data_IF_551059186416
#
_entry.id   IF_551059186416
#
_cell.length_a   1.000
_cell.length_b   1.000
_cell.length_c   1.000
_cell.angle_alpha   90.00
_cell.angle_beta   90.00
_cell.angle_gamma   90.00
#
_symmetry.space_group_name_H-M   'P 1'
#
loop_
_entity.id
_entity.type
_entity.pdbx_description
1 polymer ?
#
# COMPACT_ATOMS: atom_id res chain seq x y z
N UNK A 1 11.28 6.65 -9.35
CA UNK A 1 11.60 7.71 -8.71
C UNK A 1 13.46 7.48 -8.45
N UNK A 2 14.11 8.51 -9.19
CA UNK A 2 15.46 8.54 -8.53
C UNK A 2 16.03 9.00 -7.47
N UNK A 3 16.39 8.98 -6.05
CA UNK A 3 16.16 9.38 -4.89
C UNK A 3 17.06 10.75 -5.17
N UNK A 4 18.26 11.02 -6.13
CA UNK A 4 18.82 11.94 -6.75
C UNK A 4 18.44 13.26 -7.20
N UNK A 5 17.05 13.17 -7.87
CA UNK A 5 16.32 14.17 -7.87
C UNK A 5 15.56 15.10 -6.95
N UNK A 6 15.80 16.27 -6.94
CA UNK A 6 15.62 17.50 -6.01
C UNK A 6 13.81 17.40 -6.10
N UNK A 7 13.20 18.13 -4.66
CA UNK A 7 12.14 17.92 -4.29
C UNK A 7 12.25 19.72 -4.10
N UNK A 8 11.05 20.47 -4.20
CA UNK A 8 10.79 21.50 -3.58
C UNK A 8 9.44 21.56 -2.91
N UNK A 9 9.10 21.73 -1.43
CA UNK A 9 7.85 21.84 -0.55
C UNK A 9 6.54 22.38 -1.69
N UNK A 10 5.56 21.47 -1.83
CA UNK A 10 4.76 21.74 -2.17
C UNK A 10 2.99 21.60 -1.44
N UNK A 11 3.25 22.59 -0.14
CA UNK A 11 2.05 22.59 0.55
C UNK A 11 1.57 20.94 0.97
N UNK A 12 0.76 20.72 1.56
CA UNK A 12 -0.14 19.70 2.14
C UNK A 12 -1.50 19.63 1.83
N UNK A 13 -1.98 18.57 1.98
CA UNK A 13 -3.44 18.18 1.88
C UNK A 13 -3.76 17.01 3.18
N UNK A 14 -5.23 17.64 3.48
CA UNK A 14 -5.95 16.95 4.34
C UNK A 14 -6.20 15.53 3.97
N UNK A 15 -6.43 14.25 4.51
CA UNK A 15 -6.63 13.20 4.37
C UNK A 15 -7.31 12.09 6.04
N UNK A 16 -8.13 11.66 5.52
CA UNK A 16 -8.73 10.73 6.25
C UNK A 16 -7.45 9.88 7.48
N UNK A 17 -7.29 9.79 8.32
CA UNK A 17 -6.61 9.00 9.39
C UNK A 17 -7.05 7.86 10.03
N UNK A 18 -8.35 8.29 9.36
CA UNK A 18 -9.64 6.41 9.99
C UNK A 18 -10.65 6.47 8.83
N UNK A 19 -11.19 5.14 8.95
CA UNK A 19 -12.12 4.79 8.25
C UNK A 19 -13.44 5.91 8.28
N UNK A 20 -13.79 6.45 9.37
CA UNK A 20 -15.13 7.53 9.62
C UNK A 20 -14.85 8.39 9.53
N UNK A 21 -13.60 8.82 8.90
CA UNK A 21 -13.38 10.26 8.71
C UNK A 21 -13.38 11.18 9.89
N UNK A 22 -13.44 10.91 11.29
CA UNK A 22 -13.58 11.53 12.36
C UNK A 22 -12.25 12.10 12.56
N UNK A 23 -10.93 11.72 11.87
CA UNK A 23 -9.85 12.09 12.17
C UNK A 23 -9.34 12.02 10.86
N UNK A 24 -8.63 13.16 10.61
CA UNK A 24 -7.62 14.19 9.22
C UNK A 24 -6.43 13.77 9.85
N UNK A 25 -5.32 13.82 9.14
CA UNK A 25 -4.18 14.08 9.39
C UNK A 25 -3.28 15.07 7.77
N UNK A 26 -2.67 15.47 8.17
CA UNK A 26 -2.10 16.23 6.91
C UNK A 26 -0.52 15.35 6.43
N UNK A 27 -0.74 15.36 4.95
CA UNK A 27 -0.06 14.40 4.15
C UNK A 27 1.20 15.62 3.32
N UNK A 28 1.89 15.76 3.45
CA UNK A 28 2.57 16.77 3.30
C UNK A 28 3.04 16.27 1.37
N UNK A 29 3.40 17.61 0.78
CA UNK A 29 3.46 17.22 -1.09
C UNK A 29 4.70 18.08 -1.57
N UNK A 30 5.12 17.20 -2.14
CA UNK A 30 6.66 18.06 -2.80
C UNK A 30 6.45 17.82 -4.14
N UNK A 31 6.94 18.52 -4.82
CA UNK A 31 7.23 19.25 -6.57
C UNK A 31 8.77 18.37 -6.34
N UNK A 32 8.63 17.53 -7.52
CA UNK A 32 10.04 16.84 -8.39
C UNK A 32 10.22 18.04 -9.24
N UNK A 33 11.84 18.55 -9.18
CA UNK A 33 11.95 19.65 -10.03
C UNK A 33 12.22 19.07 -11.08
N UNK A 34 12.89 17.87 -11.41
CA UNK A 34 13.12 17.04 -12.06
C UNK A 34 11.58 17.02 -13.37
N UNK A 35 10.45 17.49 -13.32
CA UNK A 35 9.58 17.13 -13.87
C UNK A 35 8.58 15.88 -13.59
N UNK A 36 8.78 15.24 -12.41
CA UNK A 36 8.28 13.91 -12.18
C UNK A 36 7.01 14.13 -11.27
N UNK A 37 6.50 15.36 -11.14
CA UNK A 37 5.47 15.23 -10.65
C UNK A 37 5.32 15.91 -9.27
N UNK A 38 3.96 15.61 -8.67
CA UNK A 38 4.33 15.98 -6.75
C UNK A 38 3.84 14.25 -5.93
N UNK A 39 4.57 14.58 -5.38
CA UNK A 39 4.91 13.26 -4.70
C UNK A 39 3.72 13.52 -3.31
N UNK A 40 3.50 13.08 -2.92
CA UNK A 40 2.83 12.92 -1.15
C UNK A 40 3.44 12.02 -0.36
N UNK A 41 3.73 12.71 0.58
CA UNK A 41 4.77 11.62 1.90
C UNK A 41 3.37 11.43 3.01
N UNK A 42 3.18 10.08 3.23
CA UNK A 42 2.24 9.68 4.57
C UNK A 42 3.33 9.29 5.36
N UNK A 43 2.73 8.83 6.32
CA UNK A 43 3.21 7.84 7.51
C UNK A 43 3.11 6.44 7.03
N UNK A 44 4.60 5.73 7.46
CA UNK A 44 4.67 4.40 7.42
C UNK A 44 3.53 3.80 8.34
N UNK A 45 2.74 4.07 9.08
CA UNK A 45 1.21 3.69 9.62
C UNK A 45 0.31 3.47 8.76
N UNK A 46 -0.41 4.08 7.79
CA UNK A 46 -1.39 4.28 6.73
C UNK A 46 -0.84 3.50 5.43
N UNK A 47 -2.19 3.72 4.85
CA UNK A 47 -1.74 3.12 3.62
C UNK A 47 -2.46 3.92 2.44
N UNK A 48 -1.69 4.21 1.42
CA UNK A 48 -2.11 5.49 0.11
C UNK A 48 -3.97 5.23 -0.02
N UNK A 49 -4.60 6.21 -0.30
CA UNK A 49 -6.05 5.82 -0.85
C UNK A 49 -7.09 5.28 0.31
N UNK A 50 -6.50 4.67 1.06
CA UNK A 50 -7.20 4.17 1.74
C UNK A 50 -7.43 4.81 3.40
N UNK A 51 -8.59 4.74 4.06
CA UNK A 51 -8.59 5.20 5.25
C UNK A 51 -8.73 4.31 6.18
N UNK A 52 -7.74 3.35 5.98
CA UNK A 52 -7.50 2.52 6.92
C UNK A 52 -5.79 2.12 7.79
N UNK A 53 -5.76 1.86 8.93
CA UNK A 53 -4.32 1.61 9.16
C UNK A 53 -3.67 1.17 9.16
N UNK A 54 -2.06 0.33 8.75
CA UNK A 54 -2.04 -0.55 8.43
C UNK A 54 -2.06 -1.96 9.12
N UNK A 55 -1.52 -1.52 10.53
CA UNK A 55 -1.37 -2.24 11.34
C UNK A 55 -2.97 -3.08 11.58
N UNK A 56 -4.09 -2.78 11.48
CA UNK A 56 -5.53 -3.43 11.60
C UNK A 56 -5.61 -4.20 10.26
N UNK A 57 -4.88 -3.21 8.98
CA UNK A 57 -5.11 -4.07 7.86
C UNK A 57 -4.23 -5.44 7.51
N UNK A 58 -2.91 -5.82 8.83
CA UNK A 58 -2.40 -6.98 8.75
C UNK A 58 -2.90 -7.58 9.27
N UNK A 59 -3.13 -7.50 10.46
CA UNK A 59 -4.59 -8.05 11.46
C UNK A 59 -5.50 -8.77 11.03
N UNK A 60 -6.50 -8.02 10.01
CA UNK A 60 -7.49 -8.59 9.52
C UNK A 60 -7.01 -10.01 7.91
N UNK A 61 -6.06 -9.44 7.35
CA UNK A 61 -5.44 -10.24 6.27
C UNK A 61 -4.88 -11.62 7.13
N UNK A 62 -4.05 -11.74 8.39
CA UNK A 62 -3.49 -12.72 9.30
C UNK A 62 -5.01 -13.25 10.02
N UNK A 63 -5.81 -12.63 9.93
CA UNK A 63 -7.30 -13.46 10.95
C UNK A 63 -7.76 -14.28 9.28
N UNK A 64 -8.04 -13.15 8.58
CA UNK A 64 -8.54 -14.23 6.82
C UNK A 64 -7.46 -15.32 5.88
N UNK A 65 -6.34 -14.72 6.16
CA UNK A 65 -5.13 -15.67 5.58
C UNK A 65 -4.40 -16.96 6.19
N UNK A 66 -4.39 -16.46 7.74
CA UNK A 66 -3.36 -17.57 8.80
C UNK A 66 -4.37 -18.15 9.85
N UNK A 67 -5.51 -17.57 9.63
CA UNK A 67 -5.85 -17.94 10.78
C UNK A 67 -5.68 -17.48 12.24
N UNK A 68 -5.39 -16.85 11.84
CA UNK A 68 -5.29 -15.98 13.74
C UNK A 68 -6.70 -15.08 13.74
N UNK A 69 -7.29 -14.99 15.32
CA UNK A 69 -8.00 -14.01 15.69
C UNK A 69 -8.54 -12.92 14.95
N UNK A 70 -9.46 -12.91 14.54
CA UNK A 70 -10.37 -11.36 13.77
C UNK A 70 -9.89 -9.96 14.80
N UNK A 71 -9.49 -9.26 14.25
CA UNK A 71 -9.43 -8.09 14.91
C UNK A 71 -10.80 -7.41 15.11
N UNK A 72 -10.99 -6.70 16.44
CA UNK A 72 -12.02 -5.59 16.69
C UNK A 72 -12.41 -4.34 15.44
N UNK A 73 -13.47 -4.49 15.17
CA UNK A 73 -13.23 -3.53 13.90
C UNK A 73 -15.55 -2.90 13.88
N UNK A 74 -15.04 -1.83 14.14
CA UNK A 74 -16.32 -0.90 13.61
C UNK A 74 -16.98 -1.16 12.59
N UNK A 75 -18.22 -0.84 11.69
CA UNK A 75 -19.04 -1.01 10.80
C UNK A 75 -18.12 -0.34 9.35
N UNK A 76 -17.38 0.78 9.64
CA UNK A 76 -16.87 1.67 8.64
C UNK A 76 -15.96 1.03 8.11
N UNK A 77 -14.89 0.39 9.13
CA UNK A 77 -13.72 -0.12 9.10
C UNK A 77 -13.52 -1.31 8.70
N UNK A 78 -14.89 -2.03 8.84
CA UNK A 78 -15.17 -3.09 7.95
C UNK A 78 -15.22 -3.36 6.29
N UNK A 79 -16.10 -2.24 6.38
CA UNK A 79 -16.44 -1.66 4.82
C UNK A 79 -14.71 -1.65 4.14
N UNK A 80 -14.02 -0.90 4.51
CA UNK A 80 -12.93 -0.19 4.40
C UNK A 80 -11.99 -1.36 4.55
N UNK A 81 -11.63 -2.46 4.72
CA UNK A 81 -11.24 -3.70 4.90
C UNK A 81 -11.81 -4.82 3.61
N UNK A 82 -13.02 -5.00 4.12
CA UNK A 82 -13.34 -5.81 2.35
C UNK A 82 -13.00 -5.35 1.37
N UNK A 83 -13.10 -4.07 1.40
CA UNK A 83 -12.74 -3.25 -0.10
C UNK A 83 -10.80 -3.76 -0.15
N UNK A 84 -10.08 -3.53 0.96
CA UNK A 84 -8.93 -3.96 0.94
C UNK A 84 -8.39 -5.30 0.20
N UNK A 85 -9.41 -6.31 1.44
CA UNK A 85 -9.40 -7.56 0.31
C UNK A 85 -9.71 -7.51 -0.92
N UNK A 86 -10.60 -7.39 -1.38
CA UNK A 86 -11.21 -7.29 -2.90
C UNK A 86 -9.71 -6.79 -3.53
N UNK A 87 -9.43 -5.76 -2.88
CA UNK A 87 -8.31 -5.35 -4.11
C UNK A 87 -7.28 -6.19 -4.18
N UNK A 88 -6.59 -6.44 -3.15
CA UNK A 88 -6.00 -7.49 -2.85
C UNK A 88 -5.48 -8.95 -3.77
N UNK A 89 -7.18 -9.62 -3.92
CA UNK A 89 -7.38 -10.68 -4.45
C UNK A 89 -7.03 -10.57 -5.99
N UNK A 90 -7.78 -8.94 -6.44
CA UNK A 90 -7.52 -8.58 -7.75
C UNK A 90 -6.30 -8.31 -7.96
N UNK A 91 -5.50 -8.32 -7.40
CA UNK A 91 -3.87 -7.91 -7.49
C UNK A 91 -2.70 -9.10 -7.30
N UNK A 92 -3.57 -10.13 -7.10
CA UNK A 92 -2.63 -11.36 -6.47
C UNK A 92 -1.84 -12.06 -7.81
N UNK A 93 -2.49 -11.62 -9.41
CA UNK A 93 -1.81 -11.84 -10.62
C UNK A 93 -0.38 -11.08 -11.07
N UNK A 94 -0.87 -10.20 -10.33
CA UNK A 94 0.95 -8.56 -10.85
C UNK A 94 1.32 -8.76 -9.66
N UNK A 95 1.00 -9.20 -8.48
CA UNK A 95 2.22 -9.53 -7.43
C UNK A 95 3.16 -10.68 -7.95
N UNK A 96 2.27 -11.71 -8.31
CA UNK A 96 3.31 -13.34 -8.69
C UNK A 96 4.02 -13.17 -9.75
N UNK A 97 3.34 -12.29 -10.81
CA UNK A 97 4.28 -12.07 -11.53
C UNK A 97 5.46 -11.14 -11.62
N UNK A 98 5.61 -10.40 -10.46
CA UNK A 98 6.35 -9.22 -9.90
C UNK A 98 7.55 -9.81 -9.04
N UNK A 99 6.74 -10.84 -7.72
CA UNK A 99 7.19 -11.67 -7.46
C UNK A 99 8.27 -12.60 -7.37
N UNK A 100 8.09 -13.04 -8.81
CA UNK A 100 8.06 -14.89 -8.84
C UNK A 100 9.29 -15.37 -8.96
N UNK A 101 10.25 -15.06 -8.71
CA UNK A 101 11.47 -15.78 -8.14
C UNK A 101 11.45 -15.97 -6.79
N UNK A 102 10.62 -15.21 -6.10
CA UNK A 102 10.12 -15.66 -4.42
C UNK A 102 8.95 -16.46 -4.46
N UNK A 103 8.46 -16.62 -4.89
CA UNK A 103 6.62 -17.14 -4.86
C UNK A 103 7.50 -18.44 -6.38
N UNK A 104 7.52 -19.48 -5.12
CA UNK A 104 8.26 -20.76 -6.08
C UNK A 104 6.60 -21.61 -6.49
N UNK A 105 5.41 -20.64 -6.40
CA UNK A 105 4.39 -21.35 -6.79
C UNK A 105 3.74 -20.47 -8.23
N UNK A 106 3.67 -20.55 -9.49
CA UNK A 106 3.02 -20.32 -10.19
C UNK A 106 1.83 -18.96 -10.24
N UNK A 107 0.98 -19.86 -9.06
CA UNK A 107 -0.04 -19.36 -9.23
C UNK A 107 -0.62 -19.55 -7.58
N UNK A 108 -0.04 -18.67 -6.83
CA UNK A 108 -0.73 -18.94 -5.48
C UNK A 108 -1.71 -18.64 -5.14
N UNK A 109 -2.94 -19.07 -3.98
CA UNK A 109 -3.77 -18.92 -3.18
C UNK A 109 -3.17 -17.51 -2.54
N UNK A 110 -4.27 -16.72 -2.18
CA UNK A 110 -4.40 -15.68 -1.40
C UNK A 110 -3.69 -16.03 -0.20
N UNK A 111 -3.67 -17.09 0.57
CA UNK A 111 -3.38 -17.88 2.09
C UNK A 111 -1.58 -17.66 1.12
N UNK A 112 -1.75 -18.22 0.59
CA UNK A 112 -0.04 -18.43 -0.38
C UNK A 112 0.94 -17.62 -0.21
N UNK A 113 0.14 -16.77 -1.03
CA UNK A 113 0.95 -15.08 -1.16
C UNK A 113 1.19 -14.29 -0.02
N UNK A 114 0.16 -14.32 0.82
CA UNK A 114 0.27 -13.65 2.12
C UNK A 114 1.32 -14.03 3.12
N UNK A 115 1.10 -15.66 3.09
CA UNK A 115 1.99 -16.32 3.69
C UNK A 115 3.52 -15.97 3.45
N UNK A 116 3.65 -15.97 2.04
CA UNK A 116 5.62 -15.59 1.91
C UNK A 116 5.57 -14.25 2.05
N UNK A 117 4.51 -13.27 1.97
CA UNK A 117 4.93 -11.82 1.97
C UNK A 117 5.14 -11.89 3.40
N UNK A 118 4.45 -12.57 4.51
CA UNK A 118 4.35 -12.44 5.73
C UNK A 118 5.91 -12.82 6.21
N UNK A 119 6.71 -13.81 5.37
CA UNK A 119 8.55 -14.12 5.83
C UNK A 119 9.55 -12.51 5.58
N UNK A 120 8.66 -11.50 5.59
CA UNK A 120 9.65 -10.14 4.74
C UNK A 120 9.86 -8.90 5.81
N UNK A 121 8.37 -9.33 7.17
CA UNK A 121 8.58 -9.09 8.31
C UNK A 121 6.97 -8.14 7.83
N UNK A 122 6.51 -7.36 9.09
CA UNK A 122 5.26 -6.51 8.97
C UNK A 122 5.02 -5.95 7.91
N UNK A 123 3.97 -5.64 7.86
CA UNK A 123 3.25 -4.77 6.43
C UNK A 123 3.66 -3.46 6.01
N UNK A 124 4.44 -2.83 6.85
CA UNK A 124 5.03 -1.91 6.53
C UNK A 124 6.49 -2.22 5.93
N UNK A 125 7.26 -3.09 6.30
CA UNK A 125 8.04 -3.51 5.60
C UNK A 125 8.04 -4.20 4.27
N UNK A 126 6.79 -5.22 4.55
CA UNK A 126 6.36 -5.99 2.92
C UNK A 126 6.00 -3.99 1.65
N UNK A 127 5.36 -3.15 2.33
CA UNK A 127 4.83 -2.55 1.78
C UNK A 127 6.23 -1.45 1.14
N UNK A 128 6.88 -1.13 1.91
CA UNK A 128 8.66 -1.01 1.85
C UNK A 128 9.26 -1.17 0.84
N UNK A 129 8.96 -2.58 0.46
CA UNK A 129 10.09 -3.66 0.19
C UNK A 129 9.45 -3.30 -1.59
N UNK A 130 8.24 -3.74 -1.47
CA UNK A 130 7.80 -3.80 -2.69
C UNK A 130 7.89 -2.35 -3.46
N UNK A 131 7.64 -1.58 -2.91
CA UNK A 131 7.89 -0.52 -3.23
C UNK A 131 9.53 0.46 -3.84
N UNK A 132 10.22 -0.37 -2.70
CA UNK A 132 11.80 0.00 -3.41
C UNK A 132 12.04 -1.06 -4.21
N UNK A 133 11.83 -1.95 -4.11
CA UNK A 133 12.55 -3.22 -5.39
C UNK A 133 11.76 -3.43 -6.59
N UNK A 134 10.85 -3.27 -6.22
CA UNK A 134 9.61 -3.41 -7.75
C UNK A 134 8.73 -2.01 -7.76
N UNK A 135 8.47 -0.83 -7.43
CA UNK A 135 8.04 0.09 -7.89
C UNK A 135 6.46 -0.61 -7.75
N UNK A 136 5.87 -0.91 -6.98
CA UNK A 136 4.47 -1.49 -6.51
C UNK A 136 3.89 -1.58 -5.19
N UNK A 137 2.76 -1.62 -4.85
CA UNK A 137 2.01 -2.02 -3.88
C UNK A 137 1.09 -3.08 -3.79
N UNK A 138 0.92 -3.51 -2.37
CA UNK A 138 -0.13 -4.40 -2.33
C UNK A 138 -1.68 -4.11 -2.72
N UNK A 139 -2.33 -3.34 -2.74
CA UNK A 139 -3.67 -2.89 -2.76
C UNK A 139 -3.87 -2.36 -4.08
N UNK A 140 -2.59 -1.67 -4.86
CA UNK A 140 -2.61 -1.14 -6.03
C UNK A 140 -1.61 0.24 -6.28
N UNK A 141 -0.74 0.64 -7.09
CA UNK A 141 0.21 1.14 -7.16
C UNK A 141 0.18 2.33 -7.15
N UNK A 142 1.10 3.15 -6.08
CA UNK A 142 1.24 4.60 -5.90
C UNK A 142 1.87 5.46 -7.45
N UNK A 143 0.74 6.68 -7.55
CA UNK A 143 0.98 7.40 -8.73
C UNK A 143 2.45 8.00 -8.58
N UNK A 144 3.08 8.26 -7.62
CA UNK A 144 4.51 8.37 -7.50
C UNK A 144 5.43 7.42 -8.30
N UNK A 145 5.12 5.93 -8.25
CA UNK A 145 5.60 5.31 -8.74
C UNK A 145 6.05 5.37 -10.50
N UNK A 146 4.51 5.87 -10.96
CA UNK A 146 4.65 5.56 -12.12
C UNK A 146 5.38 6.68 -13.23
N UNK A 147 6.42 7.06 -13.99
CA UNK A 147 6.40 7.72 -14.91
C UNK A 147 5.15 8.58 -15.32
N UNK A 148 5.01 10.04 -15.22
CA UNK A 148 4.36 10.23 -15.61
C UNK A 148 4.53 10.44 -17.12
N UNK A 149 3.20 10.27 -18.44
CA UNK A 149 3.59 10.25 -19.67
C UNK A 149 3.95 11.44 -19.85
N UNK A 150 5.30 12.03 -21.02
CA UNK A 150 5.06 13.24 -21.22
C UNK A 150 4.12 13.65 -22.07
N UNK A 151 3.31 14.46 -21.29
CA UNK A 151 2.47 15.94 -22.12
C UNK A 151 2.88 16.62 -23.15
N UNK A 152 3.67 16.13 -24.23
CA UNK A 152 3.90 16.57 -25.53
C UNK A 152 2.91 18.19 -25.88
#
# INVERSE_FOLDING_TARGET
MDPSHRVHGHGSYKRSSKADGSEQEDASRWLCTAGCGTISVIPDTRLPYRPVGVDLLEEWFDAEFMGRAPPHVTENERGCLKRAHTRFLQRIPSLTEVLGQMITVASPSATQLWGQLRKLGELGDILRFLAEKFKTSLLGDYRCLHPRAATG
#
